data_IF_646275268117
#
_entry.id   IF_646275268117
#
_cell.length_a   1.000
_cell.length_b   1.000
_cell.length_c   1.000
_cell.angle_alpha   90.00
_cell.angle_beta   90.00
_cell.angle_gamma   90.00
#
_symmetry.space_group_name_H-M   'P 1'
#
loop_
_entity.id
_entity.type
_entity.pdbx_description
1 polymer ?
#
# COMPACT_ATOMS: atom_id res chain seq x y z
N UNK A 1 -12.41 26.07 11.60
CA UNK A 1 -12.12 24.55 11.89
C UNK A 1 -10.85 24.08 10.90
N UNK A 2 -9.86 24.07 11.11
CA UNK A 2 -8.41 23.95 10.82
C UNK A 2 -7.90 22.05 10.37
N UNK A 3 -7.28 21.83 9.78
CA UNK A 3 -6.61 20.29 9.27
C UNK A 3 -6.14 20.19 10.21
N UNK A 4 -6.65 18.49 10.46
CA UNK A 4 -6.02 17.94 11.87
C UNK A 4 -5.42 16.63 11.25
N UNK A 5 -6.01 15.64 10.39
CA UNK A 5 -5.50 14.82 9.38
C UNK A 5 -5.82 14.23 8.53
N UNK A 6 -5.46 13.55 7.35
CA UNK A 6 -5.50 13.45 5.45
C UNK A 6 -5.67 11.66 6.10
N UNK A 7 -6.34 11.01 5.28
CA UNK A 7 -6.88 9.25 5.34
C UNK A 7 -6.63 9.08 3.78
N UNK A 8 -6.33 7.85 3.59
CA UNK A 8 -6.43 7.28 2.73
C UNK A 8 -7.87 6.08 2.05
N UNK A 9 -8.18 5.94 3.19
CA UNK A 9 -9.06 4.98 3.37
C UNK A 9 -10.29 5.57 3.91
N UNK A 10 -11.62 5.21 2.99
CA UNK A 10 -13.04 5.72 3.59
C UNK A 10 -13.23 5.25 5.15
N UNK A 11 -13.02 3.77 5.01
CA UNK A 11 -13.90 3.25 6.14
C UNK A 11 -13.21 3.80 7.20
N UNK A 12 -11.80 4.11 7.59
CA UNK A 12 -10.89 4.30 9.06
C UNK A 12 -11.53 6.02 8.91
N UNK A 13 -11.22 6.60 7.80
CA UNK A 13 -11.87 8.19 8.22
C UNK A 13 -13.03 8.22 9.19
N UNK A 14 -13.96 7.60 8.44
CA UNK A 14 -15.29 7.66 9.17
C UNK A 14 -15.48 7.14 10.14
N UNK A 15 -14.45 5.88 10.65
CA UNK A 15 -14.57 5.17 11.96
C UNK A 15 -14.05 6.27 12.81
N UNK A 16 -13.05 7.14 12.57
CA UNK A 16 -12.21 8.17 13.39
C UNK A 16 -12.97 9.01 13.91
N UNK A 17 -13.89 9.71 12.42
CA UNK A 17 -14.63 10.68 12.64
C UNK A 17 -15.74 10.65 13.66
N UNK A 18 -16.68 9.34 13.57
CA UNK A 18 -17.77 8.89 14.39
C UNK A 18 -17.07 8.76 15.74
N UNK A 19 -16.18 8.27 15.98
CA UNK A 19 -15.55 8.55 17.99
C UNK A 19 -15.34 9.65 17.85
N UNK A 20 -14.93 10.35 17.37
CA UNK A 20 -14.93 11.98 18.00
C UNK A 20 -16.09 12.53 17.69
N UNK A 21 -17.29 12.30 17.19
CA UNK A 21 -18.13 13.29 17.44
C UNK A 21 -19.25 12.28 19.00
N UNK A 22 -19.42 11.14 19.17
CA UNK A 22 -19.59 10.39 19.93
C UNK A 22 -18.61 10.77 21.55
N UNK A 23 -17.91 11.09 20.98
CA UNK A 23 -16.87 11.94 22.17
C UNK A 23 -16.94 13.66 22.52
N UNK A 24 -18.35 14.02 21.76
CA UNK A 24 -18.64 15.10 21.75
C UNK A 24 -17.31 15.93 21.16
N UNK A 25 -16.66 15.79 20.49
CA UNK A 25 -16.02 16.61 19.94
C UNK A 25 -16.38 16.85 18.27
N UNK A 26 -16.42 18.46 17.77
CA UNK A 26 -16.96 18.48 16.60
C UNK A 26 -16.03 18.54 15.51
N UNK A 27 -16.53 17.28 14.48
CA UNK A 27 -15.42 17.48 13.38
C UNK A 27 -16.00 17.63 11.78
N UNK A 28 -15.46 18.35 10.99
CA UNK A 28 -15.95 17.83 9.48
C UNK A 28 -14.75 17.11 8.94
N UNK A 29 -15.84 15.93 7.77
CA UNK A 29 -14.80 15.40 7.30
C UNK A 29 -14.94 15.81 5.56
N UNK A 30 -14.21 16.02 5.02
CA UNK A 30 -13.95 16.50 3.50
C UNK A 30 -13.39 15.37 2.57
N UNK A 31 -13.70 15.52 1.67
CA UNK A 31 -12.94 14.45 0.27
C UNK A 31 -12.68 15.51 -0.78
N UNK A 32 -11.18 15.05 -1.06
CA UNK A 32 -10.61 15.64 -2.31
C UNK A 32 -9.64 14.83 -3.23
N UNK A 33 -9.59 14.81 -4.46
CA UNK A 33 -8.55 14.07 -4.77
C UNK A 33 -7.11 15.07 -5.76
N UNK A 34 -5.99 14.49 -5.20
CA UNK A 34 -4.62 14.83 -5.83
C UNK A 34 -4.07 13.86 -6.39
N UNK A 35 -3.27 14.09 -7.49
CA UNK A 35 -2.74 13.48 -8.79
C UNK A 35 -3.33 12.06 -9.12
N UNK A 36 -4.64 12.26 -8.91
CA UNK A 36 -5.81 11.37 -9.01
C UNK A 36 -6.15 9.98 -8.30
N UNK A 37 -5.54 10.33 -7.23
CA UNK A 37 -5.95 9.94 -5.39
C UNK A 37 -6.86 10.40 -5.19
N UNK A 38 -7.88 9.55 -4.39
CA UNK A 38 -8.72 10.11 -3.40
C UNK A 38 -8.17 9.88 -2.27
N UNK A 39 -8.69 11.06 -1.44
CA UNK A 39 -8.12 11.43 0.18
C UNK A 39 -9.62 12.29 1.04
N UNK A 40 -9.51 11.89 1.95
CA UNK A 40 -10.08 12.00 3.51
C UNK A 40 -9.50 13.16 3.91
N UNK A 41 -10.01 14.04 3.87
CA UNK A 41 -9.55 15.49 5.55
C UNK A 41 -10.61 15.07 6.33
N UNK A 42 -9.97 15.30 7.58
CA UNK A 42 -10.60 15.43 8.80
C UNK A 42 -10.33 16.71 9.34
N UNK A 43 -11.02 17.62 9.35
CA UNK A 43 -10.98 19.09 9.98
C UNK A 43 -11.60 19.61 11.56
N UNK A 44 -10.95 19.87 12.49
CA UNK A 44 -11.09 20.16 13.97
C UNK A 44 -11.47 21.62 14.53
N UNK A 45 -11.99 22.02 15.13
CA UNK A 45 -11.41 23.24 15.96
C UNK A 45 -10.43 23.10 16.69
N UNK A 46 -9.44 24.34 16.68
CA UNK A 46 -8.27 24.21 17.06
C UNK A 46 -7.99 24.10 18.62
N UNK A 47 -9.24 24.01 19.57
CA UNK A 47 -8.96 23.82 20.87
C UNK A 47 -9.99 22.28 21.10
N UNK A 48 -10.17 21.35 20.16
CA UNK A 48 -10.20 19.95 20.54
C UNK A 48 -8.95 19.54 19.90
N UNK A 49 -8.36 20.09 19.37
CA UNK A 49 -6.81 19.08 18.46
C UNK A 49 -6.26 18.18 19.75
N UNK A 50 -6.14 18.83 20.97
CA UNK A 50 -5.26 18.08 22.18
C UNK A 50 -5.77 17.07 22.20
N UNK A 51 -7.43 17.11 22.69
CA UNK A 51 -7.81 16.08 23.21
C UNK A 51 -8.21 14.68 22.04
N UNK A 52 -8.58 15.44 20.70
CA UNK A 52 -8.41 14.29 19.98
C UNK A 52 -7.69 13.57 19.57
N UNK A 53 -6.36 14.23 19.24
CA UNK A 53 -4.76 13.35 19.48
C UNK A 53 -5.18 12.25 20.27
N UNK A 54 -5.17 12.95 22.09
CA UNK A 54 -5.19 11.83 23.05
C UNK A 54 -6.21 10.65 22.77
N UNK A 55 -7.18 10.81 22.38
CA UNK A 55 -8.31 10.01 22.08
C UNK A 55 -7.76 8.60 21.10
N UNK A 56 -7.39 9.64 20.34
CA UNK A 56 -7.28 8.82 18.85
C UNK A 56 -6.06 7.83 18.84
N UNK A 57 -5.23 8.55 19.96
CA UNK A 57 -4.05 7.70 20.36
C UNK A 57 -4.13 6.33 20.78
N UNK A 58 -4.89 6.94 22.24
CA UNK A 58 -5.16 5.72 22.50
C UNK A 58 -5.70 4.46 22.40
N UNK A 59 -6.77 4.83 21.21
CA UNK A 59 -7.78 3.61 20.13
C UNK A 59 -6.94 3.30 19.22
N UNK A 60 -6.31 3.79 18.96
CA UNK A 60 -4.71 3.57 18.14
C UNK A 60 -3.53 1.99 18.47
N UNK A 61 -3.41 2.33 19.93
CA UNK A 61 -2.63 1.66 20.46
C UNK A 61 -3.50 0.38 21.09
N UNK A 62 -4.76 0.75 21.65
CA UNK A 62 -5.49 -0.57 21.73
C UNK A 62 -5.96 -1.55 20.73
N UNK A 63 -6.00 -0.68 19.68
CA UNK A 63 -6.62 -1.32 18.26
C UNK A 63 -5.46 -2.64 17.62
N UNK A 64 -4.20 -1.45 17.42
CA UNK A 64 -2.97 -2.13 17.76
C UNK A 64 -2.39 -3.36 18.03
N UNK A 65 -2.81 -2.99 19.59
CA UNK A 65 -2.10 -4.32 20.46
C UNK A 65 -3.08 -5.13 20.35
N UNK A 66 -4.49 -5.08 19.82
CA UNK A 66 -5.42 -6.42 20.23
C UNK A 66 -5.35 -6.86 18.21
N UNK A 67 -5.08 -6.21 17.15
CA UNK A 67 -4.29 -6.98 15.99
C UNK A 67 -3.10 -7.66 16.57
N UNK A 68 -2.52 -7.08 16.82
CA UNK A 68 -1.03 -8.02 17.11
C UNK A 68 -1.52 -9.34 17.68
N UNK A 69 -2.21 -9.11 18.97
CA UNK A 69 -2.37 -10.02 19.82
C UNK A 69 -2.22 -11.45 19.35
N UNK A 70 -2.38 -11.96 18.13
CA UNK A 70 -2.26 -13.72 17.58
C UNK A 70 -1.04 -13.54 16.50
N UNK A 71 -0.23 -12.29 16.39
CA UNK A 71 0.88 -12.37 15.48
C UNK A 71 1.58 -13.48 16.29
N UNK A 72 2.71 -14.22 15.44
CA UNK A 72 4.00 -15.12 15.73
C UNK A 72 4.85 -14.13 16.25
N UNK A 73 5.91 -14.50 16.63
CA UNK A 73 7.40 -13.50 16.85
C UNK A 73 8.03 -13.23 15.45
N UNK A 74 7.96 -14.14 14.65
CA UNK A 74 8.60 -14.04 13.39
C UNK A 74 7.43 -12.85 12.57
N UNK A 75 6.12 -12.81 12.62
CA UNK A 75 5.31 -12.11 11.95
C UNK A 75 5.42 -10.86 12.10
N UNK A 76 6.10 -10.41 14.35
CA UNK A 76 6.17 -9.21 14.41
C UNK A 76 7.75 -8.65 14.34
N UNK A 77 8.71 -10.06 14.03
CA UNK A 77 9.93 -9.00 12.97
C UNK A 77 9.66 -8.27 11.40
N UNK A 78 9.28 -9.08 10.68
CA UNK A 78 8.90 -9.32 9.49
C UNK A 78 8.14 -7.70 9.44
N UNK A 79 7.14 -7.56 10.09
CA UNK A 79 6.42 -5.98 10.16
C UNK A 79 7.99 -4.98 11.00
N UNK A 80 8.18 -5.29 11.93
CA UNK A 80 9.65 -4.20 11.86
C UNK A 80 10.47 -4.31 10.68
N UNK A 81 10.55 -5.26 9.91
CA UNK A 81 11.59 -4.76 9.37
C UNK A 81 11.12 -3.87 7.62
N UNK A 82 9.76 -4.31 7.63
CA UNK A 82 9.14 -3.75 7.01
C UNK A 82 8.17 -2.60 7.14
N UNK A 83 8.45 -1.87 8.46
CA UNK A 83 7.79 -0.54 9.55
C UNK A 83 6.71 0.03 8.41
N UNK A 84 7.60 0.55 6.90
CA UNK A 84 7.32 1.67 6.21
C UNK A 84 5.69 0.83 5.41
N UNK A 85 5.18 -0.47 5.73
CA UNK A 85 3.61 -0.58 5.13
C UNK A 85 2.92 -0.33 6.15
N UNK A 86 3.25 -0.29 7.58
CA UNK A 86 2.29 -0.06 8.84
C UNK A 86 2.33 0.82 9.19
N UNK A 87 0.91 1.37 10.06
CA UNK A 87 0.91 2.67 10.93
C UNK A 87 2.43 2.64 12.01
N UNK A 88 2.87 4.02 12.59
CA UNK A 88 3.39 4.09 13.62
C UNK A 88 3.25 3.35 15.03
N UNK A 89 2.07 3.69 15.18
CA UNK A 89 1.59 2.97 16.45
C UNK A 89 1.45 1.34 16.57
N UNK A 90 1.39 1.19 15.22
CA UNK A 90 1.13 -0.42 14.93
C UNK A 90 2.95 -1.15 15.25
N UNK A 91 3.40 -0.44 14.47
CA UNK A 91 5.45 -0.70 14.37
C UNK A 91 5.44 -0.80 16.28
N UNK A 92 5.28 0.18 16.88
CA UNK A 92 5.66 0.68 18.45
C UNK A 92 4.95 -0.69 18.95
N UNK A 93 3.45 -1.07 19.05
CA UNK A 93 3.04 -2.35 19.45
C UNK A 93 3.68 -3.41 19.12
N UNK A 94 3.99 -3.37 18.43
CA UNK A 94 5.09 -4.70 17.83
C UNK A 94 6.35 -5.08 18.18
N UNK A 95 7.10 -3.67 18.57
CA UNK A 95 8.40 -3.88 19.30
C UNK A 95 8.12 -3.91 20.69
N UNK A 96 6.92 -3.63 21.06
CA UNK A 96 6.78 -4.20 22.83
C UNK A 96 6.67 -5.25 23.26
N UNK A 97 5.33 -5.87 22.26
CA UNK A 97 5.12 -7.24 22.04
C UNK A 97 6.38 -8.10 21.92
N UNK A 98 6.90 -7.61 20.88
CA UNK A 98 8.68 -8.38 21.12
C UNK A 98 9.52 -8.63 22.28
N UNK A 99 9.64 -7.76 22.42
CA UNK A 99 10.31 -7.51 23.84
C UNK A 99 9.77 -8.07 24.88
N UNK A 100 8.46 -7.35 25.03
CA UNK A 100 7.75 -8.75 26.12
C UNK A 100 7.82 -10.42 26.04
N UNK A 101 7.35 -10.99 24.51
CA UNK A 101 7.51 -12.51 24.63
C UNK A 101 9.14 -12.47 24.73
N UNK A 102 10.20 -11.86 23.89
CA UNK A 102 11.06 -12.14 23.72
C UNK A 102 12.30 -11.14 24.83
N UNK A 103 12.49 -11.01 25.95
CA UNK A 103 13.47 -10.20 26.20
C UNK A 103 14.85 -9.72 25.90
N UNK A 104 15.49 -10.83 25.29
CA UNK A 104 16.61 -11.35 24.68
C UNK A 104 16.86 -11.14 23.51
N UNK A 105 15.90 -10.77 22.53
CA UNK A 105 15.93 -10.39 21.34
C UNK A 105 17.17 -9.40 20.67
N UNK A 106 17.87 -9.78 19.99
CA UNK A 106 18.78 -8.48 19.41
C UNK A 106 18.49 -7.86 18.20
N UNK A 107 17.82 -6.79 18.68
CA UNK A 107 17.29 -5.66 18.13
C UNK A 107 18.69 -5.26 16.89
N UNK A 108 19.59 -5.67 17.07
CA UNK A 108 20.94 -5.25 16.23
C UNK A 108 21.52 -5.69 14.65
N UNK A 109 20.17 -7.33 14.94
CA UNK A 109 20.41 -8.03 13.86
C UNK A 109 18.96 -7.40 12.93
N UNK A 110 18.31 -6.99 13.40
CA UNK A 110 17.06 -6.17 12.82
C UNK A 110 18.09 -5.03 11.66
N UNK A 111 18.51 -4.58 12.29
CA UNK A 111 19.44 -3.44 11.13
C UNK A 111 19.12 -4.08 10.06
N UNK A 112 20.66 -5.25 9.81
CA UNK A 112 21.00 -6.28 8.92
C UNK A 112 19.90 -6.62 8.11
N UNK A 113 18.93 -7.09 8.41
CA UNK A 113 18.11 -7.57 7.85
C UNK A 113 16.54 -6.19 7.18
N UNK A 114 17.12 -5.59 7.58
CA UNK A 114 16.33 -4.08 6.92
C UNK A 114 17.30 -3.47 5.73
N UNK A 115 18.22 -3.39 6.06
CA UNK A 115 19.41 -3.17 4.76
C UNK A 115 19.22 -4.67 3.45
N UNK A 116 19.38 -5.64 4.34
CA UNK A 116 19.05 -6.87 3.44
C UNK A 116 18.30 -7.15 2.33
N UNK A 117 16.69 -6.02 3.21
CA UNK A 117 15.16 -6.38 2.08
C UNK A 117 15.56 -5.14 1.61
N UNK A 118 16.39 -3.81 1.83
CA UNK A 118 16.52 -2.72 1.13
C UNK A 118 17.16 -2.98 -0.52
N UNK A 119 18.17 -4.14 -0.37
CA UNK A 119 18.41 -4.98 -1.45
C UNK A 119 17.75 -5.38 -2.18
N UNK A 120 16.93 -6.27 -1.49
CA UNK A 120 15.99 -6.73 -2.84
C UNK A 120 14.75 -6.17 -2.55
N UNK A 121 14.42 -5.12 -2.19
CA UNK A 121 13.74 -4.19 -2.78
C UNK A 121 14.30 -3.53 -4.11
N UNK A 122 15.34 -3.20 -3.90
CA UNK A 122 16.08 -2.61 -4.88
C UNK A 122 16.54 -3.98 -6.23
N UNK A 123 16.33 -4.77 -6.19
CA UNK A 123 16.59 -5.88 -6.96
C UNK A 123 15.01 -5.82 -7.77
N UNK A 124 14.03 -5.89 -7.03
CA UNK A 124 12.57 -6.61 -7.13
C UNK A 124 12.13 -7.76 -7.34
N UNK A 125 11.32 -7.89 -7.05
CA UNK A 125 10.26 -9.11 -7.12
C UNK A 125 10.34 -9.97 -8.42
N UNK A 126 11.09 -11.18 -8.89
CA UNK A 126 10.95 -12.33 -9.90
C UNK A 126 9.09 -12.22 -9.94
N UNK A 127 8.27 -11.39 -10.34
CA UNK A 127 7.10 -11.97 -10.74
C UNK A 127 6.66 -13.64 -10.94
N UNK A 128 5.68 -13.93 -10.46
CA UNK A 128 5.54 -15.52 -10.83
C UNK A 128 5.18 -15.65 -12.18
N UNK A 129 5.84 -16.72 -12.97
CA UNK A 129 5.88 -17.42 -14.28
C UNK A 129 4.16 -17.33 -14.52
N UNK A 130 3.30 -17.72 -13.83
CA UNK A 130 1.79 -17.47 -13.68
C UNK A 130 1.55 -16.15 -14.41
N UNK A 131 1.69 -15.54 -14.06
CA UNK A 131 1.02 -13.71 -14.26
C UNK A 131 1.13 -13.23 -15.21
N UNK A 132 2.42 -13.50 -15.44
CA UNK A 132 3.20 -13.03 -17.14
C UNK A 132 2.34 -14.01 -18.09
N UNK A 133 2.21 -15.36 -18.02
CA UNK A 133 1.47 -16.09 -18.79
C UNK A 133 -0.05 -15.72 -19.14
N UNK A 134 -0.73 -15.21 -17.98
CA UNK A 134 -1.95 -14.55 -18.02
C UNK A 134 -1.93 -13.02 -18.82
N UNK A 135 -1.40 -12.91 -18.50
CA UNK A 135 -0.81 -11.37 -19.40
C UNK A 135 -0.60 -10.94 -21.03
N UNK A 136 -0.09 -12.36 -21.12
CA UNK A 136 0.14 -12.75 -22.58
C UNK A 136 -1.10 -13.19 -23.41
N UNK A 137 -1.94 -14.26 -22.75
CA UNK A 137 -3.24 -14.74 -22.67
C UNK A 137 -4.50 -13.62 -23.39
N UNK A 138 -4.32 -12.85 -22.35
CA UNK A 138 -5.05 -11.44 -22.17
C UNK A 138 -4.74 -10.39 -23.12
N UNK A 139 -3.43 -10.41 -23.78
CA UNK A 139 -2.82 -9.71 -24.83
C UNK A 139 -3.23 -9.81 -26.07
N UNK A 140 -3.72 -11.10 -26.27
CA UNK A 140 -4.43 -12.16 -27.22
C UNK A 140 -5.85 -11.62 -27.44
N UNK A 141 -6.70 -12.21 -25.91
CA UNK A 141 -7.99 -12.45 -26.33
C UNK A 141 -8.60 -11.43 -26.03
N UNK A 142 -8.25 -10.39 -25.59
CA UNK A 142 -8.85 -8.52 -25.43
C UNK A 142 -8.53 -7.62 -25.38
N UNK A 143 -7.22 -7.89 -25.91
CA UNK A 143 -6.48 -6.55 -25.84
C UNK A 143 -6.34 -5.63 -24.71
N UNK A 144 -7.00 -4.45 -24.16
CA UNK A 144 -7.65 -3.68 -22.66
C UNK A 144 -7.16 -4.35 -21.98
N UNK A 145 -7.18 -5.94 -21.38
CA UNK A 145 -6.77 -6.14 -20.24
C UNK A 145 -5.41 -6.59 -20.06
N UNK A 146 -4.77 -7.03 -21.20
CA UNK A 146 -3.63 -7.40 -21.55
C UNK A 146 -2.65 -6.39 -21.65
N UNK A 147 -3.22 -5.08 -21.90
CA UNK A 147 -2.46 -3.85 -21.99
C UNK A 147 -2.82 -3.43 -20.17
N UNK A 148 -3.59 -3.14 -19.64
CA UNK A 148 -3.57 -3.22 -18.23
C UNK A 148 -2.43 -3.80 -17.50
N UNK A 149 -2.66 -4.99 -17.59
CA UNK A 149 -1.67 -5.80 -16.92
C UNK A 149 -0.22 -5.64 -17.27
N UNK A 150 0.47 -5.38 -18.88
CA UNK A 150 1.58 -5.03 -19.34
C UNK A 150 2.08 -3.52 -18.76
N UNK A 151 1.07 -2.82 -18.78
CA UNK A 151 1.49 -1.02 -17.87
C UNK A 151 1.82 -1.24 -16.40
N UNK A 152 1.11 -2.35 -15.63
CA UNK A 152 1.07 -2.82 -14.07
C UNK A 152 2.50 -3.24 -13.54
N UNK A 153 2.93 -3.89 -14.41
CA UNK A 153 3.86 -4.94 -14.70
C UNK A 153 5.35 -4.00 -15.18
N UNK A 154 5.06 -2.66 -15.40
CA UNK A 154 6.76 -2.32 -15.85
C UNK A 154 6.49 -0.79 -15.20
N UNK A 155 5.37 -0.34 -14.71
CA UNK A 155 5.37 0.53 -13.89
C UNK A 155 5.12 0.63 -12.47
N UNK A 156 4.76 -0.35 -11.93
CA UNK A 156 4.49 -1.05 -10.64
C UNK A 156 6.17 -0.01 -9.89
N UNK A 157 5.82 0.65 -8.35
CA UNK A 157 6.81 0.83 -7.85
C UNK A 157 6.35 0.68 -6.39
N UNK A 158 7.09 0.05 -5.19
CA UNK A 158 7.35 0.07 -4.05
C UNK A 158 8.40 1.19 -3.18
N UNK A 159 7.60 1.44 -2.18
CA UNK A 159 8.40 2.58 -1.23
C UNK A 159 9.27 1.97 -0.69
N UNK A 160 10.38 1.96 -0.13
CA UNK A 160 11.31 1.36 0.98
C UNK A 160 11.32 2.45 2.53
N UNK A 161 12.20 1.86 3.35
CA UNK A 161 12.05 2.30 4.26
C UNK A 161 12.52 3.81 4.59
N UNK A 162 13.42 4.22 3.34
CA UNK A 162 14.08 5.46 3.15
C UNK A 162 13.88 6.38 2.47
N UNK A 163 12.20 6.02 2.05
CA UNK A 163 11.67 6.67 0.90
C UNK A 163 11.49 6.60 0.08
N UNK A 164 12.73 6.13 -0.24
CA UNK A 164 12.67 6.31 -1.77
C UNK A 164 11.79 4.48 -2.93
N UNK A 165 11.80 5.04 -4.00
CA UNK A 165 10.42 4.52 -4.78
C UNK A 165 11.59 3.35 -5.74
N UNK A 166 11.66 2.32 -5.80
CA UNK A 166 12.33 1.22 -6.42
C UNK A 166 10.82 0.19 -7.26
N UNK A 167 11.33 0.01 -8.30
CA UNK A 167 10.47 -1.21 -9.26
C UNK A 167 10.18 -1.99 -8.44
N UNK A 168 8.61 -2.26 -8.23
CA UNK A 168 8.29 -4.16 -7.69
C UNK A 168 8.55 -5.00 -8.36
N UNK A 169 9.07 -4.88 -9.59
CA UNK A 169 9.12 -6.07 -10.23
C UNK A 169 10.85 -6.17 -11.11
N UNK A 170 11.63 -7.01 -11.32
CA UNK A 170 12.69 -7.33 -11.49
C UNK A 170 12.91 -6.50 -12.99
N UNK A 171 14.05 -6.18 -13.92
CA UNK A 171 14.25 -5.97 -15.09
C UNK A 171 13.68 -6.70 -16.14
N UNK A 172 13.64 -8.11 -15.77
CA UNK A 172 13.44 -9.53 -16.67
C UNK A 172 11.64 -8.89 -16.57
N UNK A 173 11.21 -9.01 -15.94
CA UNK A 173 9.49 -9.38 -15.98
C UNK A 173 9.28 -7.57 -16.20
N UNK A 174 9.38 -6.62 -16.15
CA UNK A 174 9.45 -5.18 -16.95
C UNK A 174 9.49 -5.07 -18.37
N UNK A 175 10.53 -6.28 -18.44
CA UNK A 175 10.42 -6.59 -20.08
C UNK A 175 9.37 -7.39 -20.58
N UNK A 176 8.93 -8.23 -19.87
CA UNK A 176 7.63 -8.67 -19.85
C UNK A 176 6.63 -7.82 -20.51
N UNK A 177 6.23 -6.84 -18.99
CA UNK A 177 5.33 -6.28 -19.21
C UNK A 177 5.39 -5.21 -20.50
N UNK A 178 6.54 -4.48 -20.83
CA UNK A 178 6.44 -3.96 -21.85
C UNK A 178 6.38 -4.26 -23.43
N UNK A 179 6.51 -5.93 -23.25
CA UNK A 179 5.84 -7.14 -24.21
C UNK A 179 5.02 -7.12 -24.58
N UNK A 180 4.10 -7.42 -23.42
CA UNK A 180 2.21 -7.54 -23.29
C UNK A 180 2.27 -6.40 -23.80
N UNK A 181 2.27 -5.12 -23.09
CA UNK A 181 1.41 -4.19 -23.10
C UNK A 181 1.83 -3.64 -24.73
N UNK A 182 2.77 -3.97 -25.35
CA UNK A 182 3.31 -3.51 -26.95
C UNK A 182 2.07 -4.60 -27.94
N UNK A 183 2.26 -5.96 -27.55
CA UNK A 183 1.30 -7.23 -27.90
C UNK A 183 0.20 -6.73 -27.94
N UNK A 184 -0.79 -5.91 -26.83
CA UNK A 184 -1.84 -5.72 -26.24
C UNK A 184 -2.62 -4.78 -27.62
N UNK A 185 -1.43 -3.20 -27.73
CA UNK A 185 -1.97 -2.19 -28.48
C UNK A 185 -1.90 -3.18 -29.83
N UNK A 186 -1.13 -3.67 -30.28
CA UNK A 186 -1.00 -4.30 -31.72
C UNK A 186 -2.29 -5.10 -31.99
N UNK A 187 -2.84 -5.90 -31.18
CA UNK A 187 -4.28 -6.63 -31.08
C UNK A 187 -5.40 -5.69 -30.97
N UNK A 188 -5.37 -4.70 -30.08
CA UNK A 188 -6.54 -3.80 -30.20
C UNK A 188 -6.71 -3.25 -31.16
N UNK A 189 -5.49 -2.46 -31.91
CA UNK A 189 -5.51 -1.95 -33.70
C UNK A 189 -6.08 -2.84 -34.55
N UNK A 190 -5.42 -4.13 -34.65
CA UNK A 190 -5.82 -5.58 -35.63
C UNK A 190 -7.25 -5.45 -35.26
N UNK A 191 -8.04 -5.92 -34.26
CA UNK A 191 -9.36 -6.29 -34.41
C UNK A 191 -10.38 -5.05 -34.55
N UNK A 192 -9.84 -3.48 -34.27
CA UNK A 192 -10.50 -2.58 -34.39
C UNK A 192 -11.10 -2.16 -36.40
N UNK A 193 -9.50 -3.00 -36.67
CA UNK A 193 -9.31 -2.80 -38.33
C UNK A 193 -10.23 -3.67 -38.99
N UNK A 194 -10.20 -4.89 -38.48
CA UNK A 194 -10.79 -6.00 -39.35
C UNK A 194 -12.67 -5.85 -38.67
N UNK A 195 -12.98 -5.26 -37.55
CA UNK A 195 -14.15 -4.56 -37.34
C UNK A 195 -14.77 -3.85 -38.35
N UNK A 196 -14.34 -2.93 -38.77
CA UNK A 196 -14.35 -1.77 -39.79
C UNK A 196 -14.42 -2.58 -40.90
N UNK A 197 -13.60 -3.33 -41.37
CA UNK A 197 -13.54 -3.94 -42.43
C UNK A 197 -14.82 -5.04 -42.89
N UNK A 198 -15.04 -5.57 -41.90
CA UNK A 198 -16.17 -6.50 -41.52
C UNK A 198 -17.70 -5.56 -42.21
N UNK A 199 -18.13 -4.34 -41.38
CA UNK A 199 -18.71 -3.46 -41.63
C UNK A 199 -18.89 -2.84 -42.34
N UNK A 200 -18.01 -2.82 -43.23
CA UNK A 200 -18.16 -1.85 -44.98
C UNK A 200 -18.62 -2.75 -46.10
#
# INVERSE_FOLDING_TARGET
MIEFRTYTDQNEAFKKAAILKDSNIECELTQFTENGALFFRLELEEESIALAKGLLKEIDEVSGENFLADFSNEELVDMLVNSHTYSPVMVDAAKTMLVERNPNFDFSSLEKQKDENEEQLKAGVNGGKGQILFGYLFAIAGGIIGLGIGWFLETSKTKSNSGESYYTYDESNRKHGRRIKWLSIFFIILYTVLRFLWMS
#
